data_IF_861840820659
#
_entry.id   IF_861840820659
#
_cell.length_a   1.000
_cell.length_b   1.000
_cell.length_c   1.000
_cell.angle_alpha   90.00
_cell.angle_beta   90.00
_cell.angle_gamma   90.00
#
_symmetry.space_group_name_H-M   'P 1'
#
loop_
_entity.id
_entity.type
_entity.pdbx_description
1 polymer ?
#
# COMPACT_ATOMS: atom_id res chain seq x y z
N UNK A 1 14.16 19.33 -10.06
CA UNK A 1 12.65 19.71 -9.53
C UNK A 1 11.52 18.74 -9.82
N UNK A 2 11.20 17.88 -8.90
CA UNK A 2 10.13 16.65 -9.12
C UNK A 2 9.11 17.66 -9.77
N UNK A 3 9.07 17.02 -10.86
CA UNK A 3 7.40 17.79 -11.85
C UNK A 3 6.48 16.59 -11.62
N UNK A 4 5.60 16.54 -10.37
CA UNK A 4 4.81 15.96 -9.93
C UNK A 4 3.49 16.21 -9.04
N UNK A 5 2.46 15.70 -9.06
CA UNK A 5 1.25 16.71 -8.80
C UNK A 5 1.35 17.05 -7.06
N UNK A 6 2.56 17.14 -5.94
CA UNK A 6 2.66 17.13 -5.34
C UNK A 6 3.99 17.84 -4.93
N UNK A 7 3.99 18.99 -4.33
CA UNK A 7 5.20 20.08 -3.56
C UNK A 7 4.32 21.26 -2.69
N UNK A 8 5.95 22.11 -2.63
CA UNK A 8 4.77 23.40 -1.98
C UNK A 8 3.26 23.87 -2.59
N UNK A 9 3.26 23.80 -3.81
CA UNK A 9 1.68 24.57 -4.48
C UNK A 9 1.18 23.24 -5.04
N UNK A 10 1.76 22.25 -4.74
CA UNK A 10 0.84 20.87 -4.79
C UNK A 10 -0.14 19.79 -4.38
N UNK A 11 -1.51 18.67 -4.71
CA UNK A 11 -2.27 18.58 -3.76
C UNK A 11 -1.41 17.46 -2.24
N UNK A 12 -2.34 17.64 -1.43
CA UNK A 12 -1.56 16.90 -0.51
C UNK A 12 -1.85 15.40 -0.69
N UNK A 13 -1.16 14.25 0.03
CA UNK A 13 -0.69 12.96 -0.81
C UNK A 13 -2.24 12.12 -0.09
N UNK A 14 -2.83 12.32 0.57
CA UNK A 14 -4.35 11.73 0.85
C UNK A 14 -5.00 11.87 -0.64
N UNK A 15 -4.99 13.27 -0.90
CA UNK A 15 -5.80 13.93 -1.80
C UNK A 15 -5.84 12.93 -3.28
N UNK A 16 -4.03 13.06 -3.12
CA UNK A 16 -3.59 12.59 -4.72
C UNK A 16 -4.23 10.97 -4.90
N UNK A 17 -3.74 10.47 -3.66
CA UNK A 17 -4.15 8.88 -3.80
C UNK A 17 -5.57 8.53 -3.61
N UNK A 18 -6.98 9.37 -3.09
CA UNK A 18 -8.14 9.49 -3.50
C UNK A 18 -8.29 9.92 -4.92
N UNK A 19 -7.68 10.68 -5.83
CA UNK A 19 -7.58 10.96 -7.35
C UNK A 19 -7.37 9.88 -7.76
N UNK A 20 -5.99 8.93 -7.43
CA UNK A 20 -5.52 7.55 -8.14
C UNK A 20 -6.48 6.55 -7.79
N UNK A 21 -7.21 6.39 -6.47
CA UNK A 21 -8.20 5.27 -6.48
C UNK A 21 -9.75 5.70 -7.47
N UNK A 22 -10.30 6.84 -7.42
CA UNK A 22 -11.35 6.96 -8.28
C UNK A 22 -11.02 7.26 -9.74
N UNK A 23 -10.26 7.92 -10.13
CA UNK A 23 -9.91 8.24 -11.78
C UNK A 23 -9.12 7.48 -12.59
N UNK A 24 -7.33 7.40 -11.79
CA UNK A 24 -6.72 6.69 -12.60
C UNK A 24 -6.81 5.04 -12.56
N UNK A 25 -6.86 4.78 -11.31
CA UNK A 25 -6.89 3.19 -11.26
C UNK A 25 -8.17 2.38 -12.28
N UNK A 26 -9.01 3.19 -12.18
CA UNK A 26 -10.61 2.60 -13.00
C UNK A 26 -9.62 2.85 -14.76
N UNK A 27 -9.41 3.88 -15.04
CA UNK A 27 -9.26 3.47 -16.08
C UNK A 27 -8.03 3.16 -16.70
N UNK A 28 -7.09 3.10 -15.78
CA UNK A 28 -5.73 2.30 -16.31
C UNK A 28 -6.55 0.61 -16.49
N UNK A 29 -6.93 0.10 -15.69
CA UNK A 29 -7.39 -1.15 -15.51
C UNK A 29 -8.79 -1.48 -16.14
N UNK A 30 -9.02 -0.50 -16.68
CA UNK A 30 -10.57 -1.12 -17.27
C UNK A 30 -10.04 -2.36 -18.26
N UNK A 31 -11.15 -3.23 -18.45
CA UNK A 31 -11.26 -4.38 -19.14
C UNK A 31 -10.22 -5.60 -19.22
N UNK A 32 -9.41 -5.12 -17.59
CA UNK A 32 -8.03 -6.42 -17.39
C UNK A 32 -8.95 -7.36 -16.24
N UNK A 33 -10.07 -7.01 -16.24
CA UNK A 33 -11.19 -7.75 -15.56
C UNK A 33 -11.50 -9.16 -16.66
N UNK A 34 -11.34 -8.90 -17.54
CA UNK A 34 -12.14 -10.14 -18.38
C UNK A 34 -10.71 -10.43 -19.40
N UNK A 35 -9.88 -9.67 -19.44
CA UNK A 35 -8.72 -10.42 -20.67
C UNK A 35 -7.37 -10.73 -19.36
N UNK A 36 -7.71 -11.92 -19.32
CA UNK A 36 -6.14 -12.40 -18.22
C UNK A 36 -5.08 -11.62 -19.04
N UNK A 37 -4.28 -11.01 -18.29
CA UNK A 37 -2.80 -10.24 -18.85
C UNK A 37 -1.94 -11.00 -18.42
N UNK A 38 -0.53 -10.98 -19.18
CA UNK A 38 0.46 -12.03 -18.98
C UNK A 38 1.47 -11.46 -17.77
N UNK A 39 2.19 -11.99 -16.90
CA UNK A 39 2.55 -11.86 -15.34
C UNK A 39 3.58 -10.61 -16.10
N UNK A 40 4.33 -11.26 -17.50
CA UNK A 40 5.06 -9.80 -18.03
C UNK A 40 4.76 -8.34 -17.44
N UNK A 41 3.27 -8.05 -18.16
CA UNK A 41 2.23 -6.96 -18.44
C UNK A 41 1.90 -6.17 -17.22
N UNK A 42 1.65 -7.67 -15.97
CA UNK A 42 1.19 -7.06 -14.91
C UNK A 42 2.52 -5.94 -13.80
N UNK A 43 3.53 -7.01 -14.25
CA UNK A 43 4.83 -6.75 -13.54
C UNK A 43 5.41 -5.28 -14.22
N UNK A 44 4.91 -4.95 -14.91
CA UNK A 44 5.08 -3.49 -15.96
C UNK A 44 4.20 -2.79 -15.24
N UNK A 45 2.70 -2.80 -15.48
CA UNK A 45 2.26 -1.90 -14.73
C UNK A 45 2.50 -1.46 -13.12
N UNK A 46 2.28 -2.68 -12.44
CA UNK A 46 2.87 -2.95 -10.73
C UNK A 46 4.12 -1.90 -10.56
N UNK A 47 5.08 -1.72 -11.51
CA UNK A 47 6.33 -1.04 -11.32
C UNK A 47 6.52 0.36 -11.99
N UNK A 48 5.34 0.34 -12.86
CA UNK A 48 4.73 2.09 -12.94
C UNK A 48 3.63 2.62 -11.42
N UNK A 49 2.91 1.73 -10.74
CA UNK A 49 2.18 2.04 -10.20
C UNK A 49 2.95 2.23 -8.82
N UNK A 50 3.96 1.31 -8.40
CA UNK A 50 5.10 1.88 -7.60
C UNK A 50 5.46 2.77 -7.70
N UNK A 51 6.15 3.39 -8.77
CA UNK A 51 6.84 4.34 -9.03
C UNK A 51 6.06 6.11 -8.85
N UNK A 52 4.89 5.82 -8.80
CA UNK A 52 3.92 6.90 -9.12
C UNK A 52 3.48 7.02 -7.47
N UNK A 53 2.97 6.05 -6.87
CA UNK A 53 3.17 6.29 -5.18
C UNK A 53 4.28 6.60 -4.70
N UNK A 54 5.06 6.34 -4.87
CA UNK A 54 6.92 7.13 -4.31
C UNK A 54 6.80 8.28 -4.59
N UNK A 55 6.61 8.39 -5.90
CA UNK A 55 6.16 9.96 -6.11
C UNK A 55 5.13 10.99 -5.57
N UNK A 56 4.19 10.70 -5.10
CA UNK A 56 2.89 10.80 -4.71
C UNK A 56 3.32 10.97 -3.26
N UNK A 57 3.74 10.17 -2.67
CA UNK A 57 4.68 10.01 -0.96
C UNK A 57 5.88 10.82 -0.81
N UNK A 58 6.35 11.55 -1.99
CA UNK A 58 7.79 12.31 -1.97
C UNK A 58 8.72 10.92 -1.60
N UNK A 59 8.82 10.25 -1.38
CA UNK A 59 9.51 8.74 -1.36
C UNK A 59 10.74 8.81 -1.72
N UNK A 60 11.74 8.29 -1.59
CA UNK A 60 13.29 8.05 -2.56
C UNK A 60 12.69 6.97 -3.59
N UNK A 61 12.88 6.44 -4.50
CA UNK A 61 13.04 5.76 -5.58
C UNK A 61 13.91 4.24 -4.97
N UNK A 62 14.77 4.26 -4.35
CA UNK A 62 15.32 2.68 -3.54
C UNK A 62 14.84 2.81 -2.43
N UNK A 63 13.87 3.26 -2.11
CA UNK A 63 12.54 2.87 -0.55
C UNK A 63 12.20 1.63 -0.87
N UNK A 64 11.87 0.77 -0.12
CA UNK A 64 11.52 -0.86 -0.04
C UNK A 64 9.98 -0.63 -1.08
N UNK A 65 9.68 -1.62 -1.87
CA UNK A 65 7.97 -1.71 -2.80
C UNK A 65 7.25 -1.45 -1.29
N UNK A 66 7.50 -1.86 -0.29
CA UNK A 66 6.42 -2.47 0.16
C UNK A 66 5.69 -0.98 1.12
N UNK A 67 6.99 -0.09 1.85
CA UNK A 67 6.68 0.96 2.47
C UNK A 67 5.61 2.24 1.42
N UNK A 68 5.48 2.46 0.46
CA UNK A 68 3.97 2.45 -0.29
C UNK A 68 2.77 2.59 0.11
N UNK A 69 2.64 1.36 -0.06
CA UNK A 69 1.34 0.07 0.08
C UNK A 69 1.18 0.49 1.79
N UNK A 70 2.52 0.10 2.63
CA UNK A 70 1.49 0.32 4.20
C UNK A 70 1.37 2.43 4.09
N UNK A 71 1.50 2.76 3.82
CA UNK A 71 2.10 4.47 3.92
C UNK A 71 0.37 4.82 3.38
N UNK A 72 0.56 4.42 1.79
CA UNK A 72 -0.96 5.32 1.50
C UNK A 72 -2.11 4.34 1.63
N UNK A 73 -2.31 2.87 2.22
CA UNK A 73 -3.24 1.98 1.93
C UNK A 73 -3.32 1.62 0.61
N UNK A 74 -2.62 1.18 -0.30
CA UNK A 74 -2.78 1.02 -1.79
C UNK A 74 -2.78 -0.70 -1.60
N UNK A 75 -3.71 -1.64 -2.42
CA UNK A 75 -3.31 -2.61 -2.85
C UNK A 75 -2.41 -3.05 -3.89
N UNK A 76 -1.65 -3.48 -4.26
CA UNK A 76 -1.20 -3.78 -5.65
C UNK A 76 -1.94 -3.87 -7.03
N UNK A 77 -1.10 -3.51 -7.67
CA UNK A 77 -1.98 -3.77 -9.25
C UNK A 77 -2.15 -5.07 -9.17
N UNK A 78 -2.43 -6.00 -8.98
CA UNK A 78 -2.25 -7.72 -9.28
C UNK A 78 -3.58 -7.94 -8.25
N UNK A 79 -3.71 -7.12 -7.19
CA UNK A 79 -4.58 -7.17 -6.18
C UNK A 79 -5.71 -6.30 -7.00
N UNK A 80 -5.75 -5.46 -7.21
CA UNK A 80 -6.96 -4.35 -7.77
C UNK A 80 -7.19 -5.44 -9.07
N UNK A 81 -6.45 -6.06 -9.61
CA UNK A 81 -7.14 -6.94 -11.14
C UNK A 81 -8.19 -7.63 -10.41
N UNK A 82 -7.73 -8.62 -9.36
CA UNK A 82 -8.43 -9.75 -8.96
C UNK A 82 -9.63 -9.51 -8.17
N UNK A 83 -9.45 -7.95 -7.66
CA UNK A 83 -10.90 -7.50 -7.29
C UNK A 83 -11.76 -7.19 -8.19
N UNK A 84 -11.53 -7.03 -9.05
CA UNK A 84 -12.16 -6.48 -10.51
C UNK A 84 -12.85 -8.02 -11.02
N UNK A 85 -11.75 -9.00 -11.39
CA UNK A 85 -12.00 -9.94 -11.86
C UNK A 85 -13.39 -10.62 -10.84
N UNK A 86 -13.57 -11.11 -9.75
CA UNK A 86 -14.11 -11.37 -8.52
C UNK A 86 -15.66 -10.55 -8.31
N UNK A 87 -15.39 -9.15 -8.28
CA UNK A 87 -16.25 -8.28 -8.65
C UNK A 87 -17.42 -8.97 -9.61
N UNK A 88 -16.55 -8.88 -11.28
CA UNK A 88 -17.45 -9.62 -12.42
C UNK A 88 -17.67 -10.78 -12.31
N UNK A 89 -17.55 -11.76 -11.60
CA UNK A 89 -17.48 -13.39 -11.22
C UNK A 89 -19.01 -13.31 -10.05
N UNK A 90 -18.81 -12.35 -9.44
CA UNK A 90 -20.25 -12.14 -8.73
C UNK A 90 -21.35 -11.75 -9.05
N UNK A 91 -21.05 -10.82 -10.42
CA UNK A 91 -22.02 -10.66 -10.94
C UNK A 91 -22.79 -11.22 -11.72
N UNK A 92 -22.09 -12.54 -12.05
CA UNK A 92 -22.29 -13.82 -12.60
C UNK A 92 -23.24 -15.11 -11.60
N UNK A 93 -22.87 -14.71 -10.27
CA UNK A 93 -23.36 -15.52 -9.21
C UNK A 93 -24.61 -14.86 -8.89
N UNK A 94 -24.67 -13.84 -9.13
CA UNK A 94 -26.42 -13.08 -9.24
C UNK A 94 -27.97 -13.55 -10.48
N UNK A 95 -27.08 -13.98 -11.53
CA UNK A 95 -27.75 -14.05 -12.69
C UNK A 95 -28.83 -15.31 -12.21
N UNK A 96 -29.82 -15.68 -13.04
CA UNK A 96 -30.98 -16.32 -12.91
C UNK A 96 -30.23 -17.69 -13.30
N UNK A 97 -30.57 -19.11 -12.91
CA UNK A 97 -30.32 -20.16 -13.20
C UNK A 97 -30.24 -20.93 -14.55
N UNK A 98 -31.06 -20.03 -15.26
CA UNK A 98 -31.20 -20.03 -16.81
C UNK A 98 -30.61 -18.83 -17.73
N UNK A 99 -29.61 -18.22 -17.05
CA UNK A 99 -28.83 -17.90 -17.57
C UNK A 99 -27.84 -18.35 -18.58
N UNK A 100 -27.42 -17.78 -19.57
CA UNK A 100 -26.25 -18.27 -20.46
C UNK A 100 -24.77 -18.14 -20.14
N UNK A 101 -24.75 -17.24 -18.95
CA UNK A 101 -23.61 -17.05 -18.33
C UNK A 101 -23.04 -17.98 -17.49
N UNK A 102 -24.57 -17.88 -16.12
CA UNK A 102 -23.91 -18.75 -15.45
C UNK A 102 -24.29 -20.26 -15.54
N UNK A 103 -24.51 -20.71 -16.84
CA UNK A 103 -24.97 -22.43 -16.89
C UNK A 103 -23.43 -22.54 -17.68
N UNK A 104 -22.67 -21.52 -18.16
CA UNK A 104 -21.59 -21.53 -19.35
C UNK A 104 -20.27 -21.56 -17.90
N UNK A 105 -20.65 -20.67 -16.62
CA UNK A 105 -19.45 -20.68 -15.13
C UNK A 105 -19.74 -22.12 -15.01
N UNK A 106 -20.50 -22.98 -14.43
CA UNK A 106 -21.05 -23.86 -14.15
C UNK A 106 -20.23 -25.01 -15.09
N UNK A 107 -20.46 -24.95 -16.18
CA UNK A 107 -19.72 -26.13 -17.09
C UNK A 107 -18.59 -25.58 -17.02
N UNK A 108 -17.83 -24.75 -17.05
CA UNK A 108 -16.55 -24.34 -17.49
C UNK A 108 -15.53 -24.52 -16.02
N UNK A 109 -16.03 -24.58 -14.78
CA UNK A 109 -15.69 -24.71 -13.90
C UNK A 109 -15.43 -26.40 -13.12
N UNK A 110 -16.78 -27.03 -13.61
CA UNK A 110 -16.37 -28.81 -14.34
C UNK A 110 -15.51 -28.75 -14.90
N UNK A 111 -15.75 -28.62 -16.09
CA UNK A 111 -14.89 -29.28 -17.30
C UNK A 111 -13.01 -28.86 -17.32
N UNK A 112 -13.11 -27.85 -17.11
CA UNK A 112 -11.80 -27.12 -17.18
C UNK A 112 -10.50 -27.70 -15.83
N UNK A 113 -9.35 -28.26 -16.30
CA UNK A 113 -8.26 -28.47 -15.31
C UNK A 113 -7.72 -27.02 -15.08
N UNK A 114 -6.57 -27.22 -13.84
CA UNK A 114 -6.60 -26.37 -13.06
C UNK A 114 -5.38 -25.55 -14.30
N UNK A 115 -4.82 -26.29 -14.88
CA UNK A 115 -3.49 -25.39 -15.88
C UNK A 115 -3.95 -24.96 -17.48
N UNK A 116 -5.31 -24.93 -17.38
CA UNK A 116 -5.97 -24.54 -18.58
C UNK A 116 -6.09 -22.74 -18.73
N UNK A 117 -5.75 -22.69 -19.75
CA UNK A 117 -6.04 -20.96 -20.40
C UNK A 117 -7.21 -20.34 -20.29
N UNK A 118 -7.88 -20.11 -19.11
CA UNK A 118 -9.47 -20.10 -18.93
C UNK A 118 -9.32 -18.64 -17.72
N UNK A 119 -10.55 -17.83 -18.18
CA UNK A 119 -10.74 -16.96 -17.21
C UNK A 119 -11.47 -17.31 -16.19
N UNK A 120 -12.36 -18.44 -15.90
CA UNK A 120 -12.72 -19.11 -14.71
C UNK A 120 -11.76 -19.44 -14.37
N UNK A 121 -10.69 -20.62 -14.67
CA UNK A 121 -9.51 -20.91 -13.79
C UNK A 121 -8.47 -19.77 -13.50
N UNK A 122 -8.81 -18.08 -13.68
CA UNK A 122 -8.07 -17.72 -12.99
C UNK A 122 -8.80 -17.19 -11.54
N UNK A 123 -10.28 -16.85 -11.95
CA UNK A 123 -10.69 -16.83 -10.70
C UNK A 123 -10.50 -17.81 -9.60
N UNK A 124 -10.67 -19.42 -9.93
CA UNK A 124 -10.28 -20.28 -8.89
C UNK A 124 -8.86 -20.09 -8.63
N UNK A 125 -8.17 -19.45 -9.06
CA UNK A 125 -6.32 -19.60 -8.68
C UNK A 125 -6.61 -18.39 -7.52
N UNK A 126 -7.24 -17.37 -7.87
CA UNK A 126 -7.02 -16.29 -6.65
C UNK A 126 -7.23 -16.61 -5.24
N UNK A 127 -6.31 -16.63 -4.45
CA UNK A 127 -5.84 -16.93 -3.28
C UNK A 127 -6.28 -15.92 -2.22
N UNK A 128 -7.59 -15.90 -1.79
CA UNK A 128 -8.44 -14.64 -0.90
C UNK A 128 -9.03 -15.88 0.22
N UNK A 129 -8.96 -16.76 0.16
CA UNK A 129 -9.43 -18.10 0.76
C UNK A 129 -11.17 -17.69 1.29
N UNK A 130 -11.65 -18.02 -0.34
CA UNK A 130 -13.23 -17.96 -1.18
C UNK A 130 -13.42 -18.97 -0.29
N UNK A 131 -14.73 -18.78 -0.09
CA UNK A 131 -15.97 -20.08 -0.40
C UNK A 131 -15.80 -20.56 -1.73
N UNK A 132 -16.06 -22.15 -1.54
CA UNK A 132 -15.92 -22.95 -2.54
C UNK A 132 -17.18 -22.44 -3.84
N UNK A 133 -16.27 -21.69 -5.07
CA UNK A 133 -17.10 -21.52 -6.63
C UNK A 133 -18.41 -22.29 -6.35
N UNK A 134 -18.31 -22.80 -6.32
CA UNK A 134 -19.65 -23.65 -6.59
C UNK A 134 -20.71 -23.41 -5.13
N UNK A 135 -20.44 -22.96 -4.13
CA UNK A 135 -21.45 -22.77 -3.33
C UNK A 135 -21.54 -21.19 -3.40
N UNK A 136 -21.21 -20.47 -4.31
CA UNK A 136 -21.10 -18.57 -4.27
C UNK A 136 -21.96 -19.05 -5.84
N UNK A 137 -22.02 -19.66 -6.16
CA UNK A 137 -23.00 -20.00 -7.62
C UNK A 137 -24.17 -20.21 -7.18
N UNK A 138 -24.42 -20.98 -6.32
CA UNK A 138 -25.79 -21.80 -5.67
C UNK A 138 -26.52 -20.90 -4.37
N UNK A 139 -25.84 -20.61 -3.60
CA UNK A 139 -26.27 -19.54 -3.00
C UNK A 139 -25.27 -18.20 -2.84
N UNK A 140 -25.34 -17.23 -3.52
CA UNK A 140 -24.59 -15.93 -3.35
C UNK A 140 -25.29 -15.36 -2.77
N UNK A 141 -23.95 -14.48 -2.25
CA UNK A 141 -23.83 -13.86 -1.26
C UNK A 141 -24.72 -12.33 -1.56
N UNK A 142 -25.36 -11.73 -0.38
CA UNK A 142 -25.94 -10.08 -0.61
C UNK A 142 -24.41 -9.58 -1.18
N UNK A 143 -25.20 -8.18 -1.73
CA UNK A 143 -23.91 -7.52 -2.03
C UNK A 143 -22.91 -7.08 -0.70
N UNK A 144 -23.49 -6.73 0.02
CA UNK A 144 -23.09 -6.07 1.59
C UNK A 144 -22.02 -7.03 2.11
N UNK A 145 -22.65 -8.54 2.30
CA UNK A 145 -21.94 -9.56 2.74
C UNK A 145 -20.53 -9.89 1.86
N UNK A 146 -20.65 -9.66 0.35
CA UNK A 146 -19.78 -10.37 -0.58
C UNK A 146 -18.78 -9.28 -0.10
N UNK A 147 -19.03 -7.52 -0.40
CA UNK A 147 -18.10 -6.39 0.29
C UNK A 147 -17.75 -6.93 1.18
N UNK A 148 -17.88 -7.33 2.41
CA UNK A 148 -17.18 -7.07 3.87
C UNK A 148 -16.20 -8.32 3.93
N UNK A 149 -16.78 -9.72 2.76
CA UNK A 149 -15.68 -10.46 2.51
C UNK A 149 -14.67 -10.33 1.70
N UNK A 150 -14.90 -9.72 0.81
CA UNK A 150 -13.76 -9.68 -0.01
C UNK A 150 -13.04 -8.50 0.55
N UNK A 151 -13.48 -7.05 1.13
CA UNK A 151 -12.20 -6.33 1.86
C UNK A 151 -11.88 -7.07 2.79
N UNK A 152 -12.41 -7.81 3.75
CA UNK A 152 -11.41 -8.56 5.23
C UNK A 152 -10.63 -9.20 4.54
N UNK A 153 -10.78 -10.46 3.42
CA UNK A 153 -10.15 -11.55 3.44
C UNK A 153 -8.75 -10.99 1.96
N UNK A 154 -9.28 -10.12 1.35
CA UNK A 154 -8.04 -9.26 0.13
C UNK A 154 -7.00 -8.62 1.46
N UNK A 155 -7.27 -7.81 2.20
CA UNK A 155 -6.75 -6.63 3.22
C UNK A 155 -6.11 -7.69 4.07
N UNK A 156 -6.26 -8.87 4.50
CA UNK A 156 -5.82 -10.06 5.41
C UNK A 156 -4.56 -10.31 4.46
N UNK A 157 -4.82 -11.19 3.44
CA UNK A 157 -3.44 -11.74 2.76
C UNK A 157 -2.67 -10.10 2.38
N UNK A 158 -2.95 -9.36 1.18
CA UNK A 158 -2.16 -8.54 1.42
C UNK A 158 -1.30 -7.66 1.96
N UNK A 159 -1.64 -7.97 3.94
CA UNK A 159 -1.11 -7.63 5.03
C UNK A 159 -0.39 -8.54 5.06
N UNK A 160 -0.61 -9.77 5.08
CA UNK A 160 0.29 -10.82 5.55
C UNK A 160 1.42 -10.56 5.04
N UNK A 161 1.30 -10.89 3.40
CA UNK A 161 2.47 -10.47 2.25
C UNK A 161 3.18 -9.62 2.74
N UNK A 162 2.84 -8.68 2.80
CA UNK A 162 3.67 -7.30 2.80
C UNK A 162 4.27 -7.69 4.35
N UNK A 163 3.65 -8.10 5.45
CA UNK A 163 4.29 -7.91 6.51
C UNK A 163 5.64 -9.10 6.80
N UNK A 164 5.24 -10.52 6.06
CA UNK A 164 6.58 -10.46 5.76
C UNK A 164 7.56 -10.41 4.48
N UNK A 165 7.75 -9.73 4.11
CA UNK A 165 8.27 -9.08 3.12
C UNK A 165 8.90 -8.08 3.52
N UNK A 166 8.24 -7.31 4.58
CA UNK A 166 8.88 -5.93 5.03
C UNK A 166 9.70 -6.68 6.94
N UNK A 167 10.01 -7.87 7.15
CA UNK A 167 10.70 -8.46 8.10
C UNK A 167 11.80 -8.66 7.18
N UNK A 168 12.27 -8.66 6.08
CA UNK A 168 13.86 -8.79 5.34
C UNK A 168 14.19 -7.33 5.31
N UNK A 169 13.62 -6.28 5.09
CA UNK A 169 13.82 -4.84 5.33
C UNK A 169 14.01 -4.42 6.88
N UNK A 170 15.36 -4.18 7.23
CA UNK A 170 15.63 -3.61 8.50
C UNK A 170 15.73 -2.01 8.62
N UNK A 171 15.84 -1.27 7.80
CA UNK A 171 15.73 -0.06 7.46
C UNK A 171 14.17 0.46 7.70
N UNK A 172 13.26 -0.13 7.41
CA UNK A 172 11.95 0.26 7.69
C UNK A 172 10.97 0.29 9.15
N UNK A 173 12.01 -0.76 9.98
CA UNK A 173 12.12 -1.05 11.81
C UNK A 173 10.73 -0.29 11.87
N UNK A 174 11.08 1.46 11.80
CA UNK A 174 10.28 1.89 12.52
C UNK A 174 9.08 2.54 11.82
N UNK A 175 8.53 2.28 11.25
CA UNK A 175 7.30 1.88 9.91
C UNK A 175 6.41 0.46 11.29
N UNK A 176 5.60 1.25 11.52
CA UNK A 176 4.68 0.28 12.54
C UNK A 176 3.90 -0.64 11.52
N UNK A 177 4.55 -1.55 10.79
CA UNK A 177 3.95 -2.59 10.02
C UNK A 177 2.91 -3.61 10.32
N UNK A 178 1.99 -3.64 12.03
CA UNK A 178 1.47 -4.37 12.62
C UNK A 178 0.35 -3.44 12.90
N UNK A 179 0.41 -2.14 13.10
CA UNK A 179 -0.45 -1.27 12.84
C UNK A 179 -1.64 -0.80 11.58
N UNK A 180 -0.36 -0.78 10.74
CA UNK A 180 -0.85 -0.36 9.47
C UNK A 180 -0.37 -1.43 8.51
N UNK A 181 -1.13 -1.34 7.69
CA UNK A 181 -2.07 -2.15 6.02
C UNK A 181 -2.33 -1.60 5.21
N UNK A 182 -2.53 -2.40 3.67
CA UNK A 182 -3.02 -2.21 2.59
C UNK A 182 -4.86 -1.82 3.04
N UNK A 183 -5.37 -1.01 2.48
CA UNK A 183 -6.93 -0.87 2.80
C UNK A 183 -7.03 0.42 3.76
N UNK A 184 -5.83 0.78 4.73
CA UNK A 184 -5.92 1.84 5.15
C UNK A 184 -4.70 2.97 5.39
N UNK A 185 -5.16 4.36 5.16
CA UNK A 185 -3.97 5.00 4.75
C UNK A 185 -3.14 5.61 6.05
N UNK A 186 -1.98 5.52 6.02
CA UNK A 186 -1.01 5.92 7.47
C UNK A 186 -1.65 7.13 8.00
N UNK A 187 -2.09 7.29 9.25
CA UNK A 187 -1.40 9.29 9.75
C UNK A 187 -0.80 9.84 9.15
N UNK A 188 0.08 9.30 8.88
CA UNK A 188 1.28 10.35 8.59
C UNK A 188 0.51 11.15 7.20
N UNK A 189 0.05 10.54 6.36
CA UNK A 189 0.10 11.57 5.34
C UNK A 189 -1.38 12.35 4.89
N UNK A 190 -2.34 11.98 6.30
CA UNK A 190 -3.10 12.94 6.60
C UNK A 190 -2.79 14.52 7.52
N UNK A 191 -2.67 15.50 6.44
CA UNK A 191 -2.44 16.27 6.65
C UNK A 191 -3.99 17.33 7.27
N UNK A 192 -4.04 18.01 8.61
CA UNK A 192 -4.87 17.95 9.38
C UNK A 192 -5.61 20.22 8.23
N UNK A 193 -3.58 20.60 7.92
CA UNK A 193 -3.57 22.11 7.93
C UNK A 193 -3.08 22.66 6.66
N UNK A 194 -4.12 23.24 5.84
CA UNK A 194 -3.15 23.91 4.50
C UNK A 194 -1.96 24.85 5.11
N UNK A 195 -1.02 24.77 5.78
CA UNK A 195 -0.02 25.85 6.25
C UNK A 195 1.35 24.80 5.52
N UNK A 196 2.02 25.61 4.62
CA UNK A 196 3.02 24.92 3.71
C UNK A 196 4.12 24.60 4.53
N UNK A 197 4.38 24.94 5.84
CA UNK A 197 5.12 24.18 6.90
C UNK A 197 4.64 22.76 7.40
N UNK A 198 3.74 22.44 7.49
CA UNK A 198 3.09 21.08 7.49
C UNK A 198 3.61 20.30 6.24
N UNK A 199 3.06 20.65 5.28
CA UNK A 199 3.20 20.35 3.56
C UNK A 199 5.11 19.87 3.84
N UNK A 200 5.96 20.68 4.05
CA UNK A 200 7.34 20.61 3.94
C UNK A 200 7.63 19.82 5.20
N UNK A 201 6.91 19.67 5.91
CA UNK A 201 7.87 18.46 7.06
C UNK A 201 7.26 16.95 6.66
N UNK A 202 6.26 16.67 6.05
CA UNK A 202 5.61 15.77 5.41
C UNK A 202 7.00 14.70 4.64
N UNK A 203 7.75 15.04 3.59
CA UNK A 203 9.01 14.28 3.31
C UNK A 203 9.56 13.72 4.19
N UNK A 204 9.91 15.35 5.03
CA UNK A 204 11.10 14.55 6.40
C UNK A 204 10.43 13.26 7.05
N UNK A 205 9.46 13.46 7.16
CA UNK A 205 8.51 12.14 8.13
C UNK A 205 8.54 11.04 7.67
N UNK A 206 8.49 10.86 6.31
CA UNK A 206 8.04 9.73 5.48
C UNK A 206 9.72 9.21 5.75
N UNK A 207 10.64 10.00 5.11
CA UNK A 207 11.93 9.68 5.23
C UNK A 207 12.89 9.07 6.43
N UNK A 208 11.97 9.76 7.37
CA UNK A 208 12.86 9.30 8.51
C UNK A 208 11.72 7.33 8.89
N UNK A 209 10.70 7.58 8.23
CA UNK A 209 9.90 6.30 8.65
C UNK A 209 10.36 5.08 7.81
N UNK A 210 10.88 5.59 6.35
CA UNK A 210 11.36 4.55 5.35
C UNK A 210 12.71 4.32 5.50
N UNK A 211 13.55 4.34 6.57
CA UNK A 211 15.22 4.79 6.93
C UNK A 211 15.69 5.17 5.96
N UNK A 212 15.35 6.45 4.80
CA UNK A 212 15.77 6.99 3.89
C UNK A 212 16.37 8.54 4.16
N UNK A 213 16.02 9.09 5.71
CA UNK A 213 16.49 10.25 6.20
C UNK A 213 18.23 9.93 6.01
N UNK A 214 18.99 10.76 5.66
CA UNK A 214 20.45 10.67 6.07
C UNK A 214 20.60 10.86 7.53
N UNK A 215 20.98 10.33 8.04
CA UNK A 215 21.48 11.02 9.34
C UNK A 215 23.04 10.09 9.72
N UNK A 216 24.21 10.64 10.47
CA UNK A 216 25.07 10.52 10.28
C UNK A 216 25.50 9.29 10.66
N UNK A 217 24.85 8.11 11.13
CA UNK A 217 25.21 6.43 11.04
C UNK A 217 24.77 5.95 9.64
N UNK A 218 24.28 6.91 8.95
CA UNK A 218 24.17 6.57 7.36
C UNK A 218 25.60 6.61 6.67
N UNK A 219 25.32 8.12 6.72
CA UNK A 219 26.87 8.66 6.12
C UNK A 219 27.91 8.02 6.15
N UNK A 220 28.17 7.71 7.77
CA UNK A 220 29.43 7.03 7.69
C UNK A 220 29.73 5.75 7.19
N UNK A 221 28.89 5.18 7.13
CA UNK A 221 28.84 3.81 6.01
C UNK A 221 28.99 4.02 4.78
N UNK A 222 29.10 5.32 4.42
CA UNK A 222 29.83 5.26 2.83
C UNK A 222 31.02 6.72 2.72
N UNK A 223 30.75 7.15 3.61
CA UNK A 223 32.35 8.17 3.79
C UNK A 223 33.45 7.37 4.49
N UNK A 224 34.60 8.22 3.83
CA UNK A 224 36.15 7.37 4.16
C UNK A 224 36.20 8.78 5.72
N UNK A 225 35.62 9.63 5.48
CA UNK A 225 35.86 10.43 6.49
C UNK A 225 35.08 10.74 8.06
N UNK A 226 35.27 11.21 8.85
CA UNK A 226 34.99 11.82 10.21
C UNK A 226 33.69 12.45 9.58
N UNK A 227 32.21 11.71 10.08
CA UNK A 227 31.29 12.69 9.95
C UNK A 227 30.95 13.29 11.06
N UNK A 228 30.53 14.33 11.31
CA UNK A 228 30.17 15.06 12.43
C UNK A 228 28.81 15.15 12.42
N UNK A 229 27.92 14.47 14.15
CA UNK A 229 26.99 14.58 14.55
C UNK A 229 26.17 15.76 14.99
N UNK A 230 25.30 15.90 14.18
CA UNK A 230 24.46 17.40 14.80
C UNK A 230 24.89 17.66 16.16
N UNK A 231 24.87 16.87 17.45
CA UNK A 231 25.30 17.22 18.54
C UNK A 231 27.07 17.51 19.04
N UNK A 232 27.53 16.84 17.80
CA UNK A 232 29.14 16.61 18.08
C UNK A 232 29.72 15.30 18.93
N UNK A 233 28.68 15.36 19.72
CA UNK A 233 28.70 13.91 21.17
C UNK A 233 28.99 12.70 20.94
N UNK A 234 27.65 12.30 20.02
CA UNK A 234 27.70 10.70 19.71
C UNK A 234 26.96 10.82 18.61
N UNK A 235 27.03 9.06 18.18
CA UNK A 235 26.79 8.68 16.87
C UNK A 235 25.59 9.40 16.44
N UNK A 236 25.29 9.87 15.58
CA UNK A 236 23.47 10.25 15.70
C UNK A 236 22.76 9.03 14.68
N UNK A 237 22.19 8.17 15.01
CA UNK A 237 21.02 7.24 14.70
C UNK A 237 20.09 8.26 14.93
N UNK A 238 18.62 7.40 14.31
CA UNK A 238 17.06 7.79 14.70
C UNK A 238 16.92 7.91 16.09
N UNK A 239 16.93 6.99 16.82
CA UNK A 239 16.50 7.37 18.21
C UNK A 239 17.32 8.59 19.13
N UNK A 240 19.04 8.73 18.89
CA UNK A 240 19.36 9.66 19.30
C UNK A 240 19.01 11.21 17.99
N UNK A 241 18.25 11.06 17.00
CA UNK A 241 18.23 12.67 16.52
C UNK A 241 16.80 12.40 17.08
N UNK A 242 16.16 11.66 17.05
CA UNK A 242 13.95 12.26 17.39
C UNK A 242 14.33 12.10 19.42
N UNK A 243 14.89 11.45 20.18
CA UNK A 243 14.58 11.27 21.51
C UNK A 243 15.93 11.64 22.65
N UNK A 244 17.09 11.90 21.67
CA UNK A 244 18.22 11.84 22.87
C UNK A 244 18.91 13.44 22.47
N UNK A 245 19.40 13.92 21.47
CA UNK A 245 19.92 14.39 20.93
C UNK A 245 19.54 16.01 21.69
N UNK A 246 20.66 16.68 22.51
CA UNK A 246 20.60 17.49 23.28
C UNK A 246 20.45 19.35 23.00
N UNK A 247 21.01 19.22 21.65
CA UNK A 247 20.97 20.57 20.98
C UNK A 247 19.05 20.61 20.33
N UNK A 248 18.63 19.54 20.44
CA UNK A 248 16.96 19.30 20.02
C UNK A 248 15.72 19.37 21.02
N UNK A 249 16.86 19.05 21.83
CA UNK A 249 15.79 19.29 23.70
C UNK A 249 14.68 19.73 23.61
N UNK A 250 15.61 21.67 23.46
CA UNK A 250 14.08 22.55 24.03
C UNK A 250 12.98 22.26 22.83
N UNK A 251 13.19 22.12 21.39
CA UNK A 251 12.12 21.61 20.48
C UNK A 251 11.40 20.51 21.01
N UNK A 252 12.14 19.49 21.33
CA UNK A 252 11.19 18.42 21.92
C UNK A 252 10.94 18.09 23.00
N UNK A 253 11.09 18.82 23.75
CA UNK A 253 10.03 18.95 25.15
C UNK A 253 8.96 19.64 25.04
N UNK A 254 8.87 20.44 24.35
CA UNK A 254 7.48 20.53 23.76
C UNK A 254 6.49 20.15 23.40
N UNK A 255 7.05 19.44 22.25
CA UNK A 255 5.80 18.07 21.80
C UNK A 255 6.21 16.70 22.61
N UNK A 256 6.97 16.20 23.52
CA UNK A 256 7.07 15.07 23.90
C UNK A 256 6.05 14.99 25.43
N UNK A 257 5.71 15.98 25.99
CA UNK A 257 4.38 15.96 27.18
C UNK A 257 3.26 16.20 26.54
N UNK A 258 2.92 16.44 24.58
CA UNK A 258 2.26 16.57 24.12
C UNK A 258 1.95 14.67 23.43
N UNK A 259 3.31 14.06 23.42
CA UNK A 259 3.30 12.32 22.69
C UNK A 259 3.03 11.45 24.06
N UNK A 260 3.65 12.16 25.71
CA UNK A 260 2.84 11.13 26.62
C UNK A 260 1.62 11.44 27.44
N UNK A 261 1.04 12.41 26.44
CA UNK A 261 -0.52 12.17 27.53
C UNK A 261 -1.06 11.75 26.25
N UNK A 262 -0.60 11.69 24.71
CA UNK A 262 -1.44 10.82 23.43
C UNK A 262 -1.10 9.05 23.80
N UNK A 263 -0.59 9.10 24.14
CA UNK A 263 0.22 7.20 24.22
C UNK A 263 0.21 6.67 25.62
N UNK A 264 -0.41 8.14 26.62
CA UNK A 264 -0.71 7.72 28.00
C UNK A 264 0.89 6.97 28.78
N UNK A 265 2.24 7.64 28.32
CA UNK A 265 3.60 7.07 28.90
C UNK A 265 3.89 8.33 29.89
#
# INVERSE_FOLDING_TARGET
MAAGFHGNNGLDPSTCIHIMKTYVLPTLLYGLEIRIPTKLNIDKLEMFFKKLLKQILSLLQNVPDVVPYFISGMIPIEGQIQIKILSYFYSICLLSEESTEKQIARRQFAVKDQNSHSWFIEVKKIKYDLPEIYLLLDTPYTKNQWKNLMYNNINKYWKNYYTDISKIYRNISYLNVEEYHPGKQHPLIYIQTSSSRDINRLPIKLKLVSGTYILQENISKFNQNNVIATCLQEVEDLPHFLLKCTLLESIRKASLEDIKKEYKI
#
